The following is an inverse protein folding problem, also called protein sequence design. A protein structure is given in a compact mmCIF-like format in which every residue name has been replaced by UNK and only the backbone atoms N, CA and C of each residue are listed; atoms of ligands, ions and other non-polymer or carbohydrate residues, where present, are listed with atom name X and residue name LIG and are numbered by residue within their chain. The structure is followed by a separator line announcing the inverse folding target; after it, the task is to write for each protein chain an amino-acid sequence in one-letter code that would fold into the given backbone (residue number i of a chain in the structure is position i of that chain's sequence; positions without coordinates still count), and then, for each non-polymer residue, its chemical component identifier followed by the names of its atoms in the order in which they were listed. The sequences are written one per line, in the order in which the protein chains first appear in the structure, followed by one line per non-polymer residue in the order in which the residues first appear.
data_IF_639468164950
#
_entry.id   IF_639468164950
#
_cell.length_a   1.000
_cell.length_b   1.000
_cell.length_c   1.000
_cell.angle_alpha   90.00
_cell.angle_beta   90.00
_cell.angle_gamma   90.00
#
_symmetry.space_group_name_H-M   'P 1'
#
loop_
_entity.id
_entity.type
_entity.pdbx_description
1 polymer ?
#
# COMPACT_ATOMS: atom_id res chain seq x y z
N UNK A 1 -64.72 -51.46 -9.94
CA UNK A 1 -65.96 -50.78 -11.13
C UNK A 1 -65.78 -49.10 -10.50
N UNK A 2 -65.95 -48.44 -11.39
CA UNK A 2 -66.39 -47.00 -11.56
C UNK A 2 -64.96 -45.90 -10.29
N UNK A 3 -64.51 -45.00 -10.30
CA UNK A 3 -64.48 -44.46 -11.63
C UNK A 3 -63.44 -42.90 -11.14
N UNK A 4 -62.68 -42.43 -12.37
CA UNK A 4 -61.68 -41.05 -12.12
C UNK A 4 -62.49 -39.99 -11.61
N UNK A 5 -61.60 -39.02 -10.75
CA UNK A 5 -61.67 -37.69 -11.59
C UNK A 5 -61.56 -36.19 -10.08
N UNK A 6 -60.56 -35.59 -9.83
CA UNK A 6 -60.12 -34.36 -9.70
C UNK A 6 -60.68 -33.31 -8.58
N UNK A 7 -59.82 -32.85 -8.62
CA UNK A 7 -59.58 -31.61 -7.77
C UNK A 7 -59.19 -31.37 -6.16
N UNK A 8 -58.05 -30.58 -5.46
CA UNK A 8 -57.69 -29.34 -5.84
C UNK A 8 -56.30 -28.85 -5.06
N UNK A 9 -55.69 -27.88 -5.21
CA UNK A 9 -54.55 -27.19 -4.98
C UNK A 9 -54.75 -26.20 -3.61
N UNK A 10 -53.92 -26.65 -2.30
CA UNK A 10 -53.29 -25.93 -2.10
C UNK A 10 -52.95 -25.77 -0.44
N UNK A 11 -51.34 -24.99 -0.88
CA UNK A 11 -50.08 -24.65 -0.15
C UNK A 11 -50.01 -25.72 1.31
N UNK A 12 -49.04 -26.17 1.25
CA UNK A 12 -48.02 -26.86 2.62
C UNK A 12 -46.59 -26.12 2.25
N UNK A 13 -45.99 -25.66 3.04
CA UNK A 13 -44.87 -25.25 3.40
C UNK A 13 -43.60 -25.96 3.45
N UNK A 14 -42.84 -25.58 2.70
CA UNK A 14 -41.76 -26.82 2.41
C UNK A 14 -40.65 -25.43 3.24
N UNK A 15 -40.37 -25.43 4.69
CA UNK A 15 -38.79 -24.67 4.87
C UNK A 15 -37.95 -25.26 4.44
N UNK A 16 -37.81 -24.59 3.43
CA UNK A 16 -36.22 -24.50 2.85
C UNK A 16 -36.11 -23.30 3.37
N UNK A 17 -34.82 -23.95 4.51
CA UNK A 17 -33.22 -23.30 5.24
C UNK A 17 -32.60 -22.73 4.12
N UNK A 18 -32.38 -21.60 4.17
CA UNK A 18 -32.07 -21.05 2.71
C UNK A 18 -30.44 -20.54 4.01
N UNK A 19 -29.06 -20.81 3.67
CA UNK A 19 -27.78 -20.43 4.64
C UNK A 19 -28.02 -19.15 3.83
N UNK A 20 -28.15 -18.59 5.31
CA UNK A 20 -27.91 -17.20 5.53
C UNK A 20 -26.58 -16.51 5.75
N UNK A 21 -26.38 -15.50 4.26
CA UNK A 21 -25.32 -14.67 4.67
C UNK A 21 -23.77 -14.94 4.62
N UNK A 22 -23.12 -14.85 3.76
CA UNK A 22 -21.72 -14.84 3.52
C UNK A 22 -21.85 -13.08 2.34
N UNK A 23 -23.01 -12.51 2.79
CA UNK A 23 -23.09 -10.97 1.85
C UNK A 23 -22.03 -10.12 2.71
N UNK A 24 -21.64 -10.06 4.18
CA UNK A 24 -21.20 -9.01 4.78
C UNK A 24 -19.68 -8.73 4.56
N UNK A 25 -19.50 -10.02 4.31
CA UNK A 25 -17.50 -10.04 4.06
C UNK A 25 -17.47 -9.36 2.70
N UNK A 26 -18.16 -9.68 1.67
CA UNK A 26 -17.79 -9.02 0.36
C UNK A 26 -18.56 -7.74 0.41
N UNK A 27 -19.34 -7.17 0.89
CA UNK A 27 -19.92 -6.12 1.33
C UNK A 27 -18.74 -4.92 2.07
N UNK A 28 -17.76 -5.90 2.53
CA UNK A 28 -16.89 -4.89 3.57
C UNK A 28 -15.51 -4.54 2.67
N UNK A 29 -15.27 -5.76 2.22
CA UNK A 29 -14.18 -5.71 1.18
C UNK A 29 -14.39 -4.81 -0.04
N UNK A 30 -15.83 -4.58 -0.66
CA UNK A 30 -16.22 -3.80 -1.59
C UNK A 30 -15.48 -2.21 -1.54
N UNK A 31 -16.54 -2.18 0.05
CA UNK A 31 -16.34 -0.81 1.03
C UNK A 31 -15.11 -0.10 0.98
N UNK A 32 -14.31 -1.16 1.46
CA UNK A 32 -13.12 -0.70 1.85
C UNK A 32 -11.74 -0.69 0.32
N UNK A 33 -11.80 -1.59 -0.51
CA UNK A 33 -11.76 -1.68 -1.72
C UNK A 33 -12.25 -0.18 -2.70
N UNK A 34 -13.46 0.87 -2.42
CA UNK A 34 -13.71 1.81 -2.92
C UNK A 34 -13.00 2.70 -2.50
N UNK A 35 -12.72 2.47 -1.13
CA UNK A 35 -12.34 4.03 -0.22
C UNK A 35 -11.04 3.80 -0.60
N UNK A 36 -9.74 2.83 -0.45
CA UNK A 36 -8.75 3.00 -1.03
C UNK A 36 -8.48 3.67 -2.71
N UNK A 37 -9.30 3.16 -3.49
CA UNK A 37 -9.44 3.21 -4.87
C UNK A 37 -9.97 4.76 -4.81
N UNK A 38 -10.23 5.21 -4.18
CA UNK A 38 -10.77 6.77 -3.96
C UNK A 38 -9.68 7.59 -3.12
N UNK A 39 -9.08 7.17 -2.23
CA UNK A 39 -7.76 7.89 -1.47
C UNK A 39 -6.35 7.40 -2.50
N UNK A 40 -6.41 6.59 -4.03
CA UNK A 40 -5.86 6.58 -4.51
C UNK A 40 -5.82 7.35 -5.44
N UNK A 41 -7.36 7.58 -5.79
CA UNK A 41 -7.65 9.11 -6.91
C UNK A 41 -7.68 10.21 -6.16
N UNK A 42 -7.66 10.34 -5.14
CA UNK A 42 -7.58 11.63 -4.41
C UNK A 42 -6.09 12.14 -4.04
N UNK A 43 -4.96 11.30 -3.74
CA UNK A 43 -3.57 11.28 -3.68
C UNK A 43 -3.08 11.72 -5.05
N UNK A 44 -3.48 10.84 -6.26
CA UNK A 44 -3.33 10.60 -7.37
C UNK A 44 -3.38 12.24 -7.93
N UNK A 45 -4.87 12.95 -7.75
CA UNK A 45 -4.92 14.37 -8.46
C UNK A 45 -4.18 15.23 -7.74
N UNK A 46 -3.98 14.99 -6.03
CA UNK A 46 -3.27 15.89 -5.11
C UNK A 46 -1.68 15.85 -5.77
N UNK A 47 -0.96 14.74 -6.44
CA UNK A 47 0.37 14.87 -7.43
C UNK A 47 -0.14 15.79 -8.61
N UNK A 48 -1.23 15.52 -9.13
CA UNK A 48 -1.74 16.30 -10.43
C UNK A 48 -1.49 17.64 -10.06
N UNK A 49 -1.65 18.33 -8.74
CA UNK A 49 -1.44 20.22 -8.20
C UNK A 49 -0.25 20.25 -7.82
N UNK A 50 0.74 18.98 -7.42
CA UNK A 50 1.82 19.40 -7.41
C UNK A 50 2.54 19.40 -8.98
N UNK A 51 3.05 20.44 -8.78
CA UNK A 51 3.26 20.38 -10.50
C UNK A 51 4.73 19.90 -9.56
N UNK A 52 5.60 19.24 -10.66
CA UNK A 52 7.00 19.26 -10.59
C UNK A 52 7.41 20.36 -10.42
N UNK A 53 7.50 21.67 -9.05
CA UNK A 53 8.70 22.36 -9.86
C UNK A 53 10.06 21.80 -9.28
N UNK A 54 10.68 20.69 -9.71
CA UNK A 54 12.08 19.99 -9.73
C UNK A 54 12.68 20.52 -11.19
N UNK A 55 12.49 20.89 -11.92
CA UNK A 55 13.78 20.95 -13.04
C UNK A 55 15.02 21.89 -12.19
N UNK A 56 15.76 20.60 -11.35
CA UNK A 56 17.10 21.28 -10.85
C UNK A 56 17.54 20.42 -9.91
N UNK A 57 18.37 19.60 -10.47
CA UNK A 57 19.11 18.60 -10.38
C UNK A 57 18.43 17.35 -9.12
N UNK A 58 17.66 16.40 -10.01
CA UNK A 58 16.99 15.17 -9.91
C UNK A 58 18.14 14.40 -9.22
N UNK A 59 18.29 14.52 -7.84
CA UNK A 59 18.50 13.35 -6.74
C UNK A 59 17.67 12.48 -7.19
N UNK A 60 18.94 10.93 -7.06
CA UNK A 60 18.24 9.57 -7.03
C UNK A 60 18.66 8.70 -5.82
N UNK A 61 17.97 7.79 -6.04
CA UNK A 61 18.51 6.54 -5.28
C UNK A 61 19.96 6.07 -5.61
N UNK A 62 19.91 6.28 -6.79
CA UNK A 62 21.18 5.41 -7.74
C UNK A 62 21.05 3.97 -8.07
N UNK A 63 19.25 3.44 -7.87
CA UNK A 63 18.83 2.37 -8.23
C UNK A 63 18.11 2.56 -8.94
N UNK A 64 17.95 0.99 -9.88
CA UNK A 64 16.78 0.80 -10.61
C UNK A 64 15.45 0.42 -10.13
N UNK A 65 14.11 1.20 -10.79
CA UNK A 65 12.66 0.40 -10.08
C UNK A 65 12.81 -1.55 -10.09
N UNK A 66 13.63 -2.13 -10.84
CA UNK A 66 13.72 -3.39 -11.13
C UNK A 66 14.25 -3.42 -9.85
N UNK A 67 15.50 -2.98 -9.67
CA UNK A 67 16.53 -3.78 -8.41
C UNK A 67 15.91 -3.26 -7.32
N UNK A 68 14.96 -2.37 -6.89
CA UNK A 68 13.87 -1.94 -5.74
C UNK A 68 12.92 -3.27 -6.10
N UNK A 69 12.35 -3.22 -6.70
CA UNK A 69 11.05 -4.52 -6.21
C UNK A 69 11.91 -6.24 -6.02
N UNK A 70 12.96 -6.05 -6.28
CA UNK A 70 13.64 -7.44 -6.28
C UNK A 70 13.71 -7.59 -4.70
N UNK A 71 15.23 -6.71 -4.18
CA UNK A 71 15.20 -5.89 -2.80
C UNK A 71 13.56 -6.29 -2.13
N UNK A 72 12.82 -5.62 -2.45
CA UNK A 72 11.54 -5.64 -1.41
C UNK A 72 11.10 -6.98 -1.72
N UNK A 73 10.55 -7.78 -2.84
CA UNK A 73 10.28 -9.05 -2.94
C UNK A 73 11.27 -10.16 -2.06
N UNK A 74 12.94 -10.20 -2.08
CA UNK A 74 12.88 -10.76 -1.03
C UNK A 74 13.58 -10.43 0.62
N UNK A 75 12.74 -9.04 1.08
CA UNK A 75 12.72 -8.99 2.30
C UNK A 75 10.73 -9.44 2.65
N UNK A 76 10.18 -8.86 1.58
CA UNK A 76 8.76 -10.03 1.57
C UNK A 76 9.07 -11.28 1.99
N UNK A 77 9.82 -12.50 1.39
CA UNK A 77 9.94 -13.84 1.43
C UNK A 77 10.31 -13.69 2.48
N UNK A 78 11.60 -13.29 3.16
CA UNK A 78 12.45 -13.38 4.63
C UNK A 78 11.10 -13.53 5.55
N UNK A 79 10.17 -12.23 5.56
CA UNK A 79 9.03 -11.82 6.34
C UNK A 79 8.23 -12.98 6.23
N UNK A 80 8.08 -14.00 5.03
CA UNK A 80 7.15 -15.09 5.25
C UNK A 80 5.79 -14.14 4.76
N UNK A 81 6.14 -13.32 4.06
CA UNK A 81 4.50 -12.49 3.85
C UNK A 81 4.53 -12.77 2.32
N UNK A 82 3.29 -13.42 1.94
CA UNK A 82 2.68 -14.16 0.50
C UNK A 82 2.68 -13.09 -0.46
N UNK A 83 3.16 -11.68 -0.58
CA UNK A 83 3.06 -10.40 -1.19
C UNK A 83 4.42 -10.25 -2.19
N UNK A 84 3.65 -10.02 -3.59
CA UNK A 84 4.82 -9.90 -4.60
C UNK A 84 4.90 -8.33 -5.61
N UNK A 85 5.76 -7.30 -5.03
CA UNK A 85 6.13 -6.37 -5.91
C UNK A 85 6.32 -6.53 -7.15
N UNK A 86 5.23 -6.22 -8.50
CA UNK A 86 5.51 -5.63 -9.58
C UNK A 86 5.29 -4.33 -10.11
N UNK A 87 6.60 -4.30 -10.55
CA UNK A 87 6.80 -2.78 -11.69
C UNK A 87 6.51 -2.69 -12.57
N UNK A 88 4.79 -2.45 -13.14
CA UNK A 88 4.43 -1.73 -14.56
C UNK A 88 4.67 -0.09 -14.68
N UNK A 89 5.74 0.37 -15.80
CA UNK A 89 5.84 1.65 -15.39
C UNK A 89 5.09 2.48 -16.80
N UNK A 90 4.22 3.27 -16.17
CA UNK A 90 3.43 4.35 -16.53
C UNK A 90 4.34 5.27 -17.38
N UNK A 91 4.60 6.07 -18.47
CA UNK A 91 5.82 6.67 -19.16
C UNK A 91 4.99 7.89 -19.09
N UNK A 92 6.07 8.95 -18.44
CA UNK A 92 5.43 10.57 -18.74
C UNK A 92 6.53 11.37 -19.13
N UNK A 93 6.63 12.89 -18.86
CA UNK A 93 7.12 13.10 -20.16
C UNK A 93 8.19 13.64 -19.38
N UNK A 94 8.95 13.87 -18.19
CA UNK A 94 9.96 13.80 -17.18
C UNK A 94 9.86 13.04 -16.10
N UNK A 95 8.71 12.10 -15.29
CA UNK A 95 9.20 11.34 -14.49
C UNK A 95 8.06 10.23 -15.28
N UNK A 96 8.63 8.68 -15.22
CA UNK A 96 7.65 7.60 -15.25
C UNK A 96 7.36 6.99 -14.24
N UNK A 97 6.00 6.69 -13.24
CA UNK A 97 5.40 6.49 -12.26
C UNK A 97 5.11 4.62 -12.48
N UNK A 98 5.47 4.28 -11.00
CA UNK A 98 4.35 2.89 -11.26
C UNK A 98 3.56 2.99 -9.69
N UNK A 99 2.52 2.47 -10.06
CA UNK A 99 1.71 2.44 -8.63
C UNK A 99 1.51 0.23 -8.79
N UNK A 100 1.57 -0.13 -7.26
CA UNK A 100 1.43 -1.53 -6.73
C UNK A 100 0.47 -1.18 -5.46
N UNK A 101 -0.83 -2.30 -5.24
CA UNK A 101 -1.36 -2.25 -4.54
C UNK A 101 -0.74 -3.48 -4.01
N UNK A 102 -0.53 -3.85 -2.57
CA UNK A 102 0.19 -5.31 -1.98
C UNK A 102 -1.05 -5.76 -1.23
N UNK A 103 -2.41 -5.01 -0.53
CA UNK A 103 -3.42 -5.49 0.03
C UNK A 103 -4.24 -4.40 -0.04
N UNK A 104 -5.58 -4.47 0.53
CA UNK A 104 -6.47 -3.87 0.42
C UNK A 104 -6.55 -2.22 1.52
N UNK A 105 -5.06 -2.21 2.28
CA UNK A 105 -4.80 -1.25 3.40
C UNK A 105 -3.56 -0.93 2.81
N UNK A 106 -2.24 -1.15 2.04
CA UNK A 106 -1.34 -1.05 1.83
C UNK A 106 -0.76 -0.62 0.23
N UNK A 107 -1.01 0.51 0.00
CA UNK A 107 -0.34 1.21 -1.26
C UNK A 107 0.58 1.57 -1.23
N UNK A 108 1.58 1.12 -2.91
CA UNK A 108 2.95 2.03 -2.46
C UNK A 108 3.11 2.45 -4.36
N UNK A 109 3.43 3.74 -4.47
CA UNK A 109 3.62 4.41 -5.64
C UNK A 109 4.95 4.99 -5.90
N UNK A 110 5.85 4.86 -6.85
CA UNK A 110 6.92 4.63 -7.10
C UNK A 110 7.51 6.03 -8.09
N UNK A 111 8.60 6.64 -8.22
CA UNK A 111 8.47 7.40 -9.46
C UNK A 111 10.15 7.33 -10.00
N UNK A 112 10.49 7.33 -11.47
CA UNK A 112 11.65 6.73 -11.48
C UNK A 112 11.78 8.75 -12.67
N UNK A 113 13.11 8.69 -12.56
CA UNK A 113 13.48 9.61 -13.58
C UNK A 113 14.04 9.36 -15.06
N UNK A 114 12.91 9.99 -15.77
CA UNK A 114 12.83 9.04 -17.25
C UNK A 114 13.94 9.21 -18.07
N UNK A 115 15.08 10.38 -17.59
CA UNK A 115 16.54 10.09 -18.56
C UNK A 115 17.18 8.52 -17.67
N UNK A 116 17.90 8.91 -16.46
CA UNK A 116 18.42 7.91 -16.20
C UNK A 116 17.55 6.26 -15.58
N UNK A 117 16.36 6.24 -15.87
CA UNK A 117 15.48 5.11 -15.06
C UNK A 117 15.55 4.84 -14.02
N UNK A 118 16.11 5.92 -13.36
CA UNK A 118 16.32 5.71 -11.39
C UNK A 118 15.25 6.04 -11.02
N UNK A 119 15.15 5.15 -9.54
CA UNK A 119 14.23 5.19 -8.71
C UNK A 119 14.53 7.00 -7.82
N UNK A 120 13.88 7.69 -7.37
CA UNK A 120 13.50 9.27 -7.21
C UNK A 120 12.88 9.43 -6.20
N UNK A 121 11.56 8.78 -6.32
CA UNK A 121 11.10 8.55 -4.65
C UNK A 121 10.29 7.60 -4.62
N UNK A 122 9.62 7.33 -3.50
CA UNK A 122 8.26 6.47 -2.84
C UNK A 122 7.46 6.85 -1.94
N UNK A 123 5.98 6.82 -2.11
CA UNK A 123 5.28 6.79 -0.80
C UNK A 123 4.20 5.35 -1.19
N UNK A 124 4.16 5.44 0.19
CA UNK A 124 3.79 4.62 0.36
C UNK A 124 2.33 4.56 1.86
N UNK A 125 1.09 4.48 1.59
CA UNK A 125 0.02 4.59 1.81
C UNK A 125 -0.10 3.47 2.96
N UNK A 126 -0.88 3.52 4.07
CA UNK A 126 -0.81 2.35 5.34
C UNK A 126 -2.05 2.95 6.13
N UNK A 127 -2.83 2.58 6.27
CA UNK A 127 -4.27 2.06 6.48
C UNK A 127 -4.12 1.98 8.35
N UNK A 128 -4.07 2.75 9.32
CA UNK A 128 -3.98 2.35 10.90
C UNK A 128 -5.35 1.69 11.41
N UNK A 129 -6.20 2.27 11.26
CA UNK A 129 -7.63 1.80 11.70
C UNK A 129 -7.56 0.24 11.77
N UNK A 130 -6.62 -0.59 11.44
CA UNK A 130 -7.02 -2.34 11.24
C UNK A 130 -6.77 -2.83 12.50
N UNK A 131 -7.20 -4.07 12.73
CA UNK A 131 -6.95 -4.81 14.09
C UNK A 131 -5.35 -4.96 13.57
N UNK A 132 -4.72 -5.20 15.49
CA UNK A 132 -3.04 -4.79 15.28
C UNK A 132 -2.35 -6.35 14.77
N UNK A 133 -2.63 -6.92 14.41
CA UNK A 133 -2.02 -7.93 13.23
C UNK A 133 -1.43 -7.50 11.93
N UNK A 134 -3.14 -6.95 11.53
CA UNK A 134 -2.86 -6.24 9.83
C UNK A 134 -2.07 -5.33 9.95
N UNK A 135 -2.16 -4.25 11.04
CA UNK A 135 -1.29 -3.46 11.15
C UNK A 135 0.10 -3.60 11.27
N UNK A 136 0.17 -4.63 12.42
CA UNK A 136 1.45 -5.51 12.17
C UNK A 136 2.24 -5.40 10.90
N UNK A 137 1.27 -6.47 9.88
CA UNK A 137 1.88 -6.30 8.79
C UNK A 137 2.38 -5.97 8.00
N UNK A 138 1.35 -4.68 7.71
CA UNK A 138 1.33 -3.60 7.33
C UNK A 138 2.43 -2.71 7.58
N UNK A 139 3.15 -2.61 8.64
CA UNK A 139 4.44 -1.81 9.25
C UNK A 139 5.29 -2.67 8.20
N UNK A 140 5.09 -3.66 8.65
CA UNK A 140 6.39 -4.96 8.18
C UNK A 140 6.63 -5.07 6.19
N UNK A 141 5.74 -4.54 5.61
CA UNK A 141 5.85 -4.39 4.56
C UNK A 141 6.37 -2.66 4.02
N UNK A 142 6.02 -1.30 4.85
CA UNK A 142 6.92 -0.18 4.97
C UNK A 142 8.08 -0.22 5.29
N UNK A 143 8.50 -1.31 5.60
CA UNK A 143 9.82 -1.67 6.67
C UNK A 143 10.74 -2.56 5.40
N UNK A 144 10.27 -3.26 4.83
CA UNK A 144 10.54 -4.15 3.79
C UNK A 144 10.87 -3.04 2.53
N UNK A 145 9.83 -1.87 2.07
CA UNK A 145 10.05 -1.03 1.38
C UNK A 145 11.74 -0.22 2.13
N UNK A 146 11.66 0.54 3.01
CA UNK A 146 12.13 1.29 3.15
C UNK A 146 13.37 0.74 3.23
N UNK A 147 13.99 -0.65 3.42
CA UNK A 147 14.89 -1.88 3.53
C UNK A 147 15.31 -1.75 2.52
N UNK A 148 14.73 -1.81 1.16
CA UNK A 148 14.74 -1.91 0.19
C UNK A 148 16.02 -1.15 -0.81
N UNK A 149 15.27 0.29 -0.38
CA UNK A 149 15.66 1.47 -0.77
C UNK A 149 17.52 1.49 0.24
N UNK A 150 17.45 1.09 1.47
CA UNK A 150 18.72 1.50 2.05
C UNK A 150 20.10 0.75 1.70
N UNK A 151 19.26 -0.99 1.45
CA UNK A 151 20.40 -2.07 -0.02
C UNK A 151 20.14 -3.28 0.71
N UNK A 152 20.70 -4.39 -0.10
CA UNK A 152 20.66 -5.59 0.42
C UNK A 152 20.76 -5.83 2.03
N UNK A 153 19.94 -6.93 3.04
CA UNK A 153 20.13 -7.30 4.27
C UNK A 153 19.97 -6.06 5.00
N UNK A 154 19.33 -5.34 4.84
CA UNK A 154 19.16 -4.35 6.12
C UNK A 154 18.18 -4.36 6.78
N UNK A 155 16.96 -5.07 6.51
CA UNK A 155 15.68 -5.28 7.02
C UNK A 155 16.14 -5.86 8.21
N UNK A 156 16.82 -6.77 8.95
CA UNK A 156 17.08 -6.71 10.04
C UNK A 156 18.31 -5.74 10.76
N UNK A 157 18.58 -5.07 10.03
CA UNK A 157 19.11 -3.84 10.83
C UNK A 157 18.96 -3.48 12.12
N UNK A 158 19.28 -3.24 12.96
CA UNK A 158 18.61 -2.10 13.92
C UNK A 158 18.47 -0.63 13.22
N UNK A 159 19.42 -0.14 12.18
CA UNK A 159 18.70 1.11 11.71
C UNK A 159 17.43 1.07 11.35
N UNK A 160 17.28 0.13 10.59
CA UNK A 160 15.98 0.20 9.82
C UNK A 160 14.94 -0.08 11.43
N UNK A 161 15.03 -0.63 11.95
CA UNK A 161 13.92 -0.48 13.14
C UNK A 161 14.06 0.45 14.02
N UNK A 162 15.48 1.25 14.10
CA UNK A 162 15.08 2.79 15.05
C UNK A 162 14.37 3.67 14.39
N UNK A 163 14.78 3.89 13.18
CA UNK A 163 14.48 4.60 12.23
C UNK A 163 12.62 4.56 11.79
N UNK A 164 12.36 3.40 11.79
CA UNK A 164 10.58 3.02 12.03
C UNK A 164 9.87 3.72 12.96
N UNK A 165 10.30 2.97 14.54
CA UNK A 165 9.92 3.15 15.35
C UNK A 165 10.05 4.51 15.81
N UNK A 166 11.28 5.14 15.19
CA UNK A 166 11.19 7.01 15.48
C UNK A 166 10.24 7.84 14.84
N UNK A 167 10.34 7.50 13.44
CA UNK A 167 9.16 8.08 12.56
C UNK A 167 7.69 7.84 13.07
N UNK A 168 7.25 6.93 13.83
CA UNK A 168 6.08 6.18 13.68
C UNK A 168 5.83 7.38 15.06
N UNK A 169 6.50 7.14 16.13
CA UNK A 169 6.35 7.78 17.52
C UNK A 169 6.42 8.86 17.38
N UNK A 170 7.09 9.96 16.59
CA UNK A 170 6.93 11.37 16.16
C UNK A 170 5.66 11.71 15.27
N UNK A 171 5.59 10.64 14.19
CA UNK A 171 4.62 11.20 13.22
C UNK A 171 2.68 11.11 14.32
N UNK A 172 3.28 10.04 15.70
CA UNK A 172 1.54 10.10 16.63
C UNK A 172 1.66 11.32 17.31
N UNK A 173 3.02 11.56 18.11
CA UNK A 173 2.99 12.71 18.74
C UNK A 173 2.67 13.80 18.06
N UNK A 174 3.38 14.07 16.94
CA UNK A 174 3.05 15.63 16.39
C UNK A 174 2.32 15.89 15.00
N UNK A 175 1.91 14.71 14.60
CA UNK A 175 1.38 14.81 13.53
C UNK A 175 2.66 14.06 12.16
N UNK A 176 3.87 14.25 12.25
CA UNK A 176 4.85 14.40 11.50
C UNK A 176 5.79 13.91 12.58
N UNK A 177 6.52 12.58 11.97
CA UNK A 177 7.86 12.07 11.78
C UNK A 177 9.09 12.03 10.88
N UNK A 178 10.00 12.62 10.87
CA UNK A 178 11.31 12.53 10.08
C UNK A 178 12.41 11.94 10.55
N UNK A 179 13.10 11.21 9.52
CA UNK A 179 14.61 10.24 10.06
C UNK A 179 15.14 10.93 8.84
N UNK A 180 16.18 10.91 8.95
CA UNK A 180 17.13 10.81 7.87
C UNK A 180 18.45 9.70 7.96
N UNK A 181 18.86 8.93 7.28
CA UNK A 181 19.83 7.27 7.29
C UNK A 181 20.58 7.46 5.74
N UNK A 182 21.62 7.48 5.69
CA UNK A 182 22.41 8.22 4.73
C UNK A 182 21.95 9.08 4.12
N UNK A 183 21.35 9.33 2.82
CA UNK A 183 20.99 10.51 1.71
C UNK A 183 20.19 10.40 1.71
N UNK A 184 19.20 9.45 2.21
CA UNK A 184 17.76 9.16 2.09
C UNK A 184 16.90 9.90 3.32
N UNK A 185 16.37 10.92 3.11
CA UNK A 185 14.97 11.51 3.72
C UNK A 185 13.69 10.88 4.07
N UNK A 186 13.12 9.59 5.38
CA UNK A 186 12.10 9.30 5.63
C UNK A 186 11.58 10.20 5.92
N UNK A 187 9.87 10.01 5.92
CA UNK A 187 9.06 10.78 6.51
C UNK A 187 7.48 9.96 6.56
N UNK A 188 7.16 9.64 8.23
CA UNK A 188 6.07 9.51 8.17
C UNK A 188 5.16 10.83 8.75
N UNK A 189 3.39 10.56 8.16
CA UNK A 189 2.55 11.49 8.41
C UNK A 189 1.32 11.13 8.30
N UNK A 190 0.90 11.51 10.13
CA UNK A 190 -0.48 10.45 10.28
C UNK A 190 -1.71 11.76 10.13
N UNK A 191 -2.36 11.22 9.88
CA UNK A 191 -3.80 12.35 9.64
C UNK A 191 -4.85 11.87 10.50
N UNK A 192 -5.49 12.38 10.33
CA UNK A 192 -6.57 12.52 11.36
C UNK A 192 -8.12 11.60 11.13
N UNK A 193 -7.73 11.15 9.86
CA UNK A 193 -8.75 9.62 8.95
C UNK A 193 -7.71 8.30 9.37
N UNK A 194 -6.61 8.70 10.38
CA UNK A 194 -6.16 7.38 10.72
C UNK A 194 -5.25 6.34 10.06
N UNK A 195 -4.94 7.03 8.93
CA UNK A 195 -4.16 6.40 7.72
C UNK A 195 -2.72 7.06 7.94
N UNK A 196 -1.72 6.61 7.80
CA UNK A 196 -0.30 7.24 8.03
C UNK A 196 0.17 6.62 6.10
N UNK A 197 1.23 7.99 5.90
CA UNK A 197 1.62 8.20 4.80
C UNK A 197 3.22 8.25 4.93
N UNK A 198 3.53 7.25 4.43
CA UNK A 198 5.21 6.98 4.38
C UNK A 198 5.72 7.48 3.17
N UNK A 199 7.40 8.39 3.38
CA UNK A 199 7.70 8.51 2.19
C UNK A 199 8.86 8.90 2.24
N UNK A 200 9.90 8.14 1.26
CA UNK A 200 10.67 8.47 1.27
C UNK A 200 11.78 9.16 -0.05
N UNK A 201 12.88 10.23 0.14
CA UNK A 201 12.91 10.67 -0.76
C UNK A 201 14.63 10.68 -1.01
N UNK A 202 15.68 11.01 -2.08
CA UNK A 202 17.39 11.06 -1.95
C UNK A 202 17.15 12.95 -1.39
N UNK A 203 18.42 12.98 -0.75
CA UNK A 203 19.43 13.51 -0.36
C UNK A 203 20.18 14.47 -1.78
N UNK A 204 20.19 15.68 -1.78
CA UNK A 204 20.97 16.06 -2.64
C UNK A 204 22.81 16.10 -2.20
#
# INVERSE_FOLDING_TARGET
MKVLSTSSVTHGFSHVVLPHQNDINQSRQSIMLTQLAALMLSVALLLCFITPTYAGSTASFKISSQTFADRMNANLTKLNIPLKLTINLEKGTSVDDFQHIFNEYVGLIGSVESKSQQLNGIVLLSAASEPAETTRQNLQIVAAAFSALLGENNLESPEVTEMMFGLLQDSQTSGKGVRQVEKVRFTATTNEDTDIIFTAEPMP
#
